data_IF_519946405368
#
_entry.id   IF_519946405368
#
_cell.length_a   1.000
_cell.length_b   1.000
_cell.length_c   1.000
_cell.angle_alpha   90.00
_cell.angle_beta   90.00
_cell.angle_gamma   90.00
#
_symmetry.space_group_name_H-M   'P 1'
#
loop_
_entity.id
_entity.type
_entity.pdbx_description
1 polymer ?
#
# COMPACT_ATOMS: atom_id res chain seq x y z
N UNK A 1 -13.04 4.85 0.98
CA UNK A 1 -13.18 4.64 -0.60
C UNK A 1 -14.12 5.21 -1.62
N UNK A 2 -15.39 4.56 -1.59
CA UNK A 2 -16.17 5.39 -2.06
C UNK A 2 -16.51 6.72 -1.46
N UNK A 3 -16.70 6.72 -0.54
CA UNK A 3 -16.88 8.11 0.22
C UNK A 3 -15.90 9.10 -0.30
N UNK A 4 -14.78 8.64 -0.24
CA UNK A 4 -13.65 9.60 -0.63
C UNK A 4 -13.15 10.04 -2.47
N UNK A 5 -13.82 9.41 -2.92
CA UNK A 5 -13.81 9.56 -4.55
C UNK A 5 -15.02 10.20 -4.56
N UNK A 6 -16.23 10.06 -3.78
CA UNK A 6 -17.72 10.64 -4.43
C UNK A 6 -17.52 12.24 -3.37
N UNK A 7 -16.31 13.16 -4.13
CA UNK A 7 -15.89 14.24 -3.60
C UNK A 7 -17.02 15.38 -3.52
N UNK A 8 -18.03 15.28 -4.44
CA UNK A 8 -19.60 16.05 -4.50
C UNK A 8 -20.82 15.65 -3.30
N UNK A 9 -20.53 14.41 -2.69
CA UNK A 9 -21.10 13.60 -2.12
C UNK A 9 -22.65 13.65 -2.28
N UNK A 10 -22.37 13.50 -4.03
CA UNK A 10 -24.13 13.28 -4.63
C UNK A 10 -24.64 11.67 -4.62
N UNK A 11 -23.81 10.63 -4.26
CA UNK A 11 -24.14 9.12 -4.06
C UNK A 11 -23.38 8.64 -5.48
N UNK A 12 -23.42 9.07 -6.39
CA UNK A 12 -22.77 9.03 -7.82
C UNK A 12 -21.39 8.82 -8.12
N UNK A 13 -20.52 8.25 -9.07
CA UNK A 13 -19.14 8.46 -9.27
C UNK A 13 -19.14 9.18 -10.58
N UNK A 14 -18.81 10.25 -10.67
CA UNK A 14 -18.50 10.93 -12.20
C UNK A 14 -17.45 10.60 -12.55
N UNK A 15 -16.95 10.45 -14.13
CA UNK A 15 -15.85 10.03 -14.67
C UNK A 15 -14.60 10.05 -13.88
N UNK A 16 -14.74 11.53 -13.72
CA UNK A 16 -13.48 11.54 -13.04
C UNK A 16 -13.19 11.12 -11.12
N UNK A 17 -14.37 11.02 -11.07
CA UNK A 17 -14.06 10.41 -9.24
C UNK A 17 -14.62 8.54 -9.31
N UNK A 18 -14.50 7.70 -10.40
CA UNK A 18 -14.55 6.93 -11.04
C UNK A 18 -13.16 6.56 -11.50
N UNK A 19 -12.29 7.56 -11.29
CA UNK A 19 -11.15 7.18 -11.90
C UNK A 19 -10.21 7.04 -10.46
N UNK A 20 -10.45 8.23 -9.83
CA UNK A 20 -9.95 7.98 -8.54
C UNK A 20 -10.40 6.91 -7.34
N UNK A 21 -11.61 6.19 -7.64
CA UNK A 21 -12.26 5.47 -7.65
C UNK A 21 -11.09 4.19 -7.90
N UNK A 22 -10.76 3.74 -8.89
CA UNK A 22 -10.51 2.86 -9.67
C UNK A 22 -8.39 2.87 -9.59
N UNK A 23 -8.27 3.83 -9.61
CA UNK A 23 -6.84 4.17 -9.20
C UNK A 23 -6.40 5.04 -8.29
N UNK A 24 -7.02 4.49 -6.75
CA UNK A 24 -6.97 5.54 -5.77
C UNK A 24 -5.35 5.66 -5.46
N UNK A 25 -3.91 4.94 -5.79
CA UNK A 25 -2.67 5.35 -5.73
C UNK A 25 -2.22 6.42 -6.43
N UNK A 26 -3.08 6.86 -7.49
CA UNK A 26 -2.36 7.66 -8.18
C UNK A 26 -3.30 9.05 -7.66
N UNK A 27 -3.53 9.22 -6.43
CA UNK A 27 -4.67 10.30 -6.11
C UNK A 27 -4.30 10.06 -4.53
N UNK A 28 -3.53 11.79 -4.30
CA UNK A 28 -3.20 11.57 -2.79
C UNK A 28 -3.95 11.86 -1.81
N UNK A 29 -5.40 12.07 -2.33
CA UNK A 29 -6.36 11.95 -1.34
C UNK A 29 -6.50 10.94 -1.16
N UNK A 30 -6.61 9.74 -2.07
CA UNK A 30 -6.60 8.12 -1.31
C UNK A 30 -5.67 7.44 -0.48
N UNK A 31 -4.46 8.23 -0.74
CA UNK A 31 -3.32 7.92 -0.25
C UNK A 31 -3.35 7.32 1.16
N UNK A 32 -4.34 8.62 1.77
CA UNK A 32 -4.42 8.61 3.38
C UNK A 32 -5.31 7.29 3.80
N UNK A 33 -6.03 6.96 3.13
CA UNK A 33 -7.55 6.26 3.21
C UNK A 33 -6.96 4.68 3.13
N UNK A 34 -5.82 4.87 1.81
CA UNK A 34 -5.44 3.36 1.69
C UNK A 34 -4.37 2.58 2.65
N UNK A 35 -3.34 3.26 2.88
CA UNK A 35 -2.53 3.42 4.40
C UNK A 35 -2.93 3.02 5.37
N UNK A 36 -4.17 3.85 5.94
CA UNK A 36 -5.34 3.74 7.24
C UNK A 36 -5.60 2.54 6.69
N UNK A 37 -6.15 1.88 5.74
CA UNK A 37 -6.49 0.57 5.36
C UNK A 37 -5.73 -0.76 5.51
N UNK A 38 -4.27 -0.26 5.10
CA UNK A 38 -3.19 -1.22 5.07
C UNK A 38 -3.05 -1.49 6.55
N UNK A 39 -2.63 -0.36 7.38
CA UNK A 39 -2.71 -0.54 8.92
C UNK A 39 -3.59 -1.44 9.46
N UNK A 40 -4.84 -1.13 9.60
CA UNK A 40 -5.82 -1.99 9.84
C UNK A 40 -5.76 -3.45 9.43
N UNK A 41 -5.47 -3.53 8.51
CA UNK A 41 -5.21 -5.18 8.29
C UNK A 41 -3.91 -5.74 8.64
N UNK A 42 -2.69 -5.33 8.63
CA UNK A 42 -1.19 -5.49 8.53
C UNK A 42 -0.91 -5.46 9.89
N UNK A 43 -1.38 -4.15 10.55
CA UNK A 43 -1.11 -3.89 11.83
C UNK A 43 -2.03 -5.17 12.89
N UNK A 44 -1.14 -6.64 13.50
CA UNK A 44 -1.44 -7.16 14.23
C UNK A 44 -1.73 -7.13 16.23
N UNK A 45 -0.53 -6.90 16.21
CA UNK A 45 -0.23 -6.18 17.63
C UNK A 45 -1.10 -5.06 17.95
N UNK A 46 -1.69 -3.95 16.75
CA UNK A 46 -2.06 -2.48 17.19
C UNK A 46 -1.29 -1.59 17.93
N UNK A 47 0.01 -1.53 17.74
CA UNK A 47 1.21 -0.50 18.08
C UNK A 47 1.25 0.69 16.89
N UNK A 48 0.39 0.48 15.97
CA UNK A 48 -0.03 1.72 14.73
C UNK A 48 1.29 1.88 13.91
N UNK A 49 2.45 0.69 14.06
CA UNK A 49 2.86 0.30 13.23
C UNK A 49 3.16 -0.88 12.51
N UNK A 50 4.06 -1.19 11.53
CA UNK A 50 4.13 -2.10 10.85
C UNK A 50 5.72 -3.27 11.07
N UNK A 51 5.11 -3.91 11.70
CA UNK A 51 6.67 -4.79 12.17
C UNK A 51 7.21 -5.61 11.07
N UNK A 52 8.27 -6.17 10.99
CA UNK A 52 9.09 -7.41 9.34
C UNK A 52 7.79 -8.27 9.62
N UNK A 53 7.56 -8.93 11.00
CA UNK A 53 6.34 -10.27 11.06
C UNK A 53 5.30 -9.75 10.58
N UNK A 54 4.78 -8.41 10.40
CA UNK A 54 3.46 -7.74 10.15
C UNK A 54 3.63 -7.72 8.65
N UNK A 55 4.23 -7.21 8.31
CA UNK A 55 4.79 -6.81 6.71
C UNK A 55 4.25 -8.46 6.03
N UNK A 56 5.23 -9.45 6.25
CA UNK A 56 5.65 -10.42 5.47
C UNK A 56 4.39 -11.05 5.63
N UNK A 57 3.92 -11.24 6.62
CA UNK A 57 2.66 -11.56 7.12
C UNK A 57 2.31 -13.05 6.99
N UNK A 58 1.47 -13.93 6.79
CA UNK A 58 1.71 -15.95 6.82
C UNK A 58 2.02 -16.62 5.55
N UNK A 59 2.51 -15.34 4.84
CA UNK A 59 3.22 -16.05 3.69
C UNK A 59 5.39 -16.17 4.26
N UNK A 60 5.27 -15.12 5.15
CA UNK A 60 6.33 -15.41 5.77
C UNK A 60 6.82 -16.70 6.71
N UNK A 61 6.15 -16.63 7.42
CA UNK A 61 5.76 -17.96 7.96
C UNK A 61 6.44 -19.65 7.53
N UNK A 62 6.42 -19.92 6.01
CA UNK A 62 7.72 -21.01 5.34
C UNK A 62 8.66 -20.17 4.30
N UNK A 63 9.08 -19.00 4.83
CA UNK A 63 9.90 -18.14 3.91
C UNK A 63 10.99 -17.40 4.81
N UNK A 64 10.73 -17.42 6.29
CA UNK A 64 11.80 -16.77 6.41
C UNK A 64 13.26 -16.97 5.95
N UNK A 65 13.90 -17.67 5.35
CA UNK A 65 14.67 -17.60 4.60
C UNK A 65 15.16 -17.16 3.54
N UNK A 66 14.04 -16.60 2.84
CA UNK A 66 13.49 -15.62 1.51
C UNK A 66 12.94 -14.77 1.45
N UNK A 67 12.76 -14.19 2.17
CA UNK A 67 12.03 -12.58 2.77
C UNK A 67 13.29 -11.84 2.52
N UNK A 68 14.31 -12.13 2.60
CA UNK A 68 15.64 -11.18 2.96
C UNK A 68 15.83 -10.01 1.92
N UNK A 69 15.83 -9.63 0.64
CA UNK A 69 16.81 -8.73 -0.08
C UNK A 69 15.45 -7.36 -0.07
N UNK A 70 14.12 -8.34 -0.62
CA UNK A 70 13.39 -7.23 -0.45
C UNK A 70 12.70 -6.30 0.65
N UNK A 71 12.23 -6.81 1.74
CA UNK A 71 11.96 -5.99 2.59
C UNK A 71 13.35 -5.30 3.25
N UNK A 72 14.60 -5.80 3.20
CA UNK A 72 15.73 -5.07 3.32
C UNK A 72 15.20 -3.63 3.02
N UNK A 73 15.62 -4.12 1.14
CA UNK A 73 15.31 -2.73 0.43
C UNK A 73 13.90 -1.53 0.63
N UNK A 74 13.10 -2.21 1.35
CA UNK A 74 11.90 -1.48 1.13
C UNK A 74 12.32 -0.75 2.64
N UNK A 75 12.46 -1.95 3.68
CA UNK A 75 12.98 -0.76 5.23
C UNK A 75 14.06 0.35 4.97
N UNK A 76 15.35 -0.07 4.08
CA UNK A 76 16.52 0.74 4.19
C UNK A 76 15.87 2.21 3.34
N UNK A 77 14.90 1.70 2.56
CA UNK A 77 14.46 3.31 2.09
C UNK A 77 13.25 3.70 2.96
N UNK A 78 12.64 3.51 3.74
CA UNK A 78 11.37 3.86 4.04
C UNK A 78 11.06 4.13 5.67
N UNK A 79 12.59 3.12 5.97
CA UNK A 79 12.46 3.65 7.60
C UNK A 79 13.64 4.44 8.16
N UNK A 80 12.75 5.86 8.35
CA UNK A 80 13.61 7.03 8.48
C UNK A 80 14.22 7.61 9.40
N UNK A 81 13.77 6.67 10.44
CA UNK A 81 14.32 7.07 12.25
C UNK A 81 14.54 5.64 12.86
N UNK A 82 14.70 4.55 11.53
CA UNK A 82 15.89 3.60 11.85
C UNK A 82 15.78 2.50 13.09
N UNK A 83 14.16 2.49 13.48
CA UNK A 83 13.77 1.86 14.49
C UNK A 83 13.20 0.40 14.32
N UNK A 84 13.86 -0.20 12.94
CA UNK A 84 13.15 -1.18 12.16
C UNK A 84 11.79 -1.58 12.38
N UNK A 85 10.64 -0.61 12.13
CA UNK A 85 9.18 -0.33 12.26
C UNK A 85 9.15 0.06 11.22
N UNK A 86 8.04 0.37 10.69
CA UNK A 86 7.25 1.29 9.54
C UNK A 86 5.92 2.13 10.15
N UNK A 87 6.12 3.54 10.54
CA UNK A 87 5.07 4.38 11.14
C UNK A 87 4.34 4.45 9.97
N UNK A 88 2.99 5.27 10.62
CA UNK A 88 1.95 5.32 9.44
C UNK A 88 2.75 7.15 8.37
N UNK A 89 3.19 7.83 9.25
CA UNK A 89 4.11 9.38 8.67
C UNK A 89 5.35 8.65 7.43
N UNK A 90 6.01 7.48 7.90
CA UNK A 90 6.95 6.54 7.05
C UNK A 90 6.58 6.01 5.85
N UNK A 91 5.33 5.40 5.99
CA UNK A 91 4.65 4.78 5.06
C UNK A 91 4.10 5.48 3.87
N UNK A 92 3.39 6.83 4.47
CA UNK A 92 2.58 7.82 3.78
C UNK A 92 4.04 8.76 2.85
N UNK A 93 4.75 9.06 3.72
CA UNK A 93 6.32 9.68 2.75
C UNK A 93 6.92 8.98 2.18
N UNK A 94 6.79 7.79 1.90
CA UNK A 94 7.88 7.14 1.22
C UNK A 94 6.85 6.23 0.41
N UNK A 95 5.04 6.46 0.51
CA UNK A 95 4.45 5.70 -0.46
C UNK A 95 4.40 5.09 -2.00
N UNK A 96 5.61 5.45 -2.96
CA UNK A 96 6.14 5.59 -3.75
C UNK A 96 6.79 4.12 -3.81
N UNK A 97 7.35 3.68 -2.79
CA UNK A 97 8.28 2.67 -2.49
C UNK A 97 7.06 1.47 -2.43
N UNK A 98 6.06 1.67 -1.70
CA UNK A 98 5.15 1.11 -1.63
C UNK A 98 4.46 0.93 -2.83
N UNK A 99 4.16 1.43 -3.78
CA UNK A 99 2.77 1.40 -4.87
C UNK A 99 4.30 0.78 -5.93
N UNK A 100 5.30 0.85 -5.84
CA UNK A 100 6.73 0.04 -6.74
C UNK A 100 7.04 -1.33 -6.24
N UNK A 101 6.85 -1.85 -4.96
CA UNK A 101 7.70 -2.70 -4.67
C UNK A 101 6.56 -4.05 -4.98
N UNK A 102 6.61 -5.43 -5.74
CA UNK A 102 5.60 -6.45 -5.86
C UNK A 102 5.36 -7.03 -4.34
N UNK A 103 6.20 -6.41 -3.22
CA UNK A 103 6.06 -6.65 -2.05
C UNK A 103 4.36 -6.32 -0.60
N UNK A 104 3.95 -5.61 -1.87
CA UNK A 104 2.66 -5.43 -1.23
C UNK A 104 1.68 -5.61 -2.39
N UNK A 105 0.72 -6.35 -2.32
CA UNK A 105 -0.32 -6.90 -3.51
C UNK A 105 -1.20 -5.67 -3.54
N UNK A 106 -0.69 -4.40 -3.66
CA UNK A 106 -1.46 -2.98 -3.99
C UNK A 106 -1.42 -2.69 -5.33
N UNK A 107 -0.48 -3.19 -5.71
CA UNK A 107 0.21 -3.36 -7.63
C UNK A 107 -0.47 -4.28 -8.01
N UNK A 108 -0.68 -5.66 -7.98
CA UNK A 108 -1.04 -7.33 -8.59
C UNK A 108 -2.65 -7.14 -8.60
N UNK A 109 -3.33 -6.41 -7.67
CA UNK A 109 -4.83 -6.61 -7.45
C UNK A 109 -5.28 -5.37 -8.17
N UNK A 110 -4.30 -4.51 -8.52
CA UNK A 110 -5.40 -3.22 -9.67
C UNK A 110 -4.67 -3.24 -11.13
N UNK A 111 -4.01 -4.23 -11.31
CA UNK A 111 -3.36 -4.72 -12.87
C UNK A 111 -4.05 -5.88 -13.16
N UNK A 112 -6.00 -6.00 -12.80
CA UNK A 112 -6.58 -6.92 -13.49
C UNK A 112 -6.65 -6.79 -14.83
N UNK A 113 -5.85 -7.13 -15.79
CA UNK A 113 -5.99 -7.58 -17.33
C UNK A 113 -6.18 -6.33 -18.45
N UNK A 114 -4.86 -5.96 -18.87
CA UNK A 114 -5.02 -5.50 -20.49
C UNK A 114 -4.04 -4.48 -20.65
N UNK A 115 -3.38 -4.58 -21.48
CA UNK A 115 -3.07 -4.06 -22.80
C UNK A 115 -1.85 -4.80 -23.54
N UNK A 116 -2.29 -5.96 -24.08
CA UNK A 116 -1.34 -6.12 -25.61
C UNK A 116 -0.92 -4.76 -26.26
N UNK A 117 0.39 -4.86 -26.78
CA UNK A 117 0.90 -4.00 -27.86
C UNK A 117 2.26 -3.55 -27.32
N UNK A 118 3.53 -4.12 -27.41
CA UNK A 118 4.16 -3.15 -28.25
C UNK A 118 4.69 -4.52 -28.86
N UNK A 119 5.15 -4.07 -30.45
CA UNK A 119 5.50 -4.36 -31.61
C UNK A 119 5.71 -5.81 -32.25
#
# INVERSE_FOLDING_TARGET
>A
MWAVADANSDGKLELNEFQVFTNPEEHKEMHQFLINQTLREKDLNKDGSIDFNEYIGERGMFMYEIADEEVDHLFASADDDHDDLLSFEEILQHHDVFVGSEATDYGSDLMGEHFDDEL
#
